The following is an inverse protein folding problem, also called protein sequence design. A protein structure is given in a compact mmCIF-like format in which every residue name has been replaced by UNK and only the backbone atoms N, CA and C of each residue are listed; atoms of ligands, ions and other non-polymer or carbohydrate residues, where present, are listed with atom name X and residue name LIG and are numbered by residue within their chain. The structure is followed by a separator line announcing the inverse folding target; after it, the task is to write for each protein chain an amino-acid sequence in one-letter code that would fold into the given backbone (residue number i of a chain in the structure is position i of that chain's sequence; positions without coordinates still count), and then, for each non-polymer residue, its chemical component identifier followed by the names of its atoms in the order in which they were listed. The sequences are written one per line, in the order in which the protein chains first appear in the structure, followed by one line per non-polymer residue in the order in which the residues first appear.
data_IF_786923388441
#
_entry.id   IF_786923388441
#
_cell.length_a   1.000
_cell.length_b   1.000
_cell.length_c   1.000
_cell.angle_alpha   90.00
_cell.angle_beta   90.00
_cell.angle_gamma   90.00
#
_symmetry.space_group_name_H-M   'P 1'
#
loop_
_entity.id
_entity.type
_entity.pdbx_description
1 polymer ?
#
# COMPACT_ATOMS: atom_id res chain seq x y z
N UNK A 1 -16.82 -38.67 -47.82
CA UNK A 1 -18.33 -37.96 -47.01
C UNK A 1 -18.47 -38.12 -46.02
N UNK A 2 -18.42 -37.00 -45.06
CA UNK A 2 -18.53 -36.77 -43.52
C UNK A 2 -18.23 -35.49 -43.40
N UNK A 3 -18.97 -34.78 -43.20
CA UNK A 3 -18.36 -33.36 -42.56
C UNK A 3 -19.19 -33.09 -41.91
N UNK A 4 -18.87 -32.88 -40.24
CA UNK A 4 -18.78 -32.85 -39.16
C UNK A 4 -19.71 -31.29 -39.00
N UNK A 5 -20.99 -31.50 -38.86
CA UNK A 5 -21.80 -30.15 -38.26
C UNK A 5 -21.51 -30.06 -37.04
N UNK A 6 -21.21 -28.89 -36.80
CA UNK A 6 -21.17 -28.54 -35.24
C UNK A 6 -22.67 -27.34 -34.27
N UNK A 7 -23.34 -28.52 -34.05
CA UNK A 7 -24.89 -27.76 -33.73
C UNK A 7 -24.18 -26.84 -32.23
N UNK A 8 -24.75 -25.82 -32.71
CA UNK A 8 -24.52 -24.44 -31.54
C UNK A 8 -25.86 -24.86 -30.54
N UNK A 9 -26.09 -25.39 -29.81
CA UNK A 9 -27.55 -25.06 -28.72
C UNK A 9 -27.41 -23.77 -28.31
N UNK A 10 -28.13 -22.84 -29.03
CA UNK A 10 -28.89 -21.61 -28.27
C UNK A 10 -29.93 -21.43 -27.28
N UNK A 11 -28.98 -21.60 -25.46
CA UNK A 11 -30.14 -21.34 -24.60
C UNK A 11 -30.89 -20.45 -24.23
N UNK A 12 -32.63 -20.21 -25.00
CA UNK A 12 -32.78 -18.68 -24.73
C UNK A 12 -32.67 -18.68 -23.41
N UNK A 13 -32.24 -16.74 -23.17
CA UNK A 13 -32.58 -16.36 -22.00
C UNK A 13 -34.05 -16.16 -21.13
N UNK A 14 -33.87 -16.23 -20.22
CA UNK A 14 -35.26 -15.96 -19.17
C UNK A 14 -34.98 -14.42 -19.46
N UNK A 15 -36.29 -13.42 -19.50
CA UNK A 15 -36.85 -12.80 -19.64
C UNK A 15 -36.06 -11.98 -17.49
N UNK A 16 -35.36 -11.29 -17.87
CA UNK A 16 -35.09 -10.43 -16.61
C UNK A 16 -35.92 -9.92 -15.94
N UNK A 17 -36.26 -10.31 -14.73
CA UNK A 17 -37.65 -9.68 -14.45
C UNK A 17 -37.10 -8.22 -14.05
N UNK A 18 -38.33 -6.97 -13.97
CA UNK A 18 -38.10 -5.71 -13.90
C UNK A 18 -38.03 -5.26 -12.68
N UNK A 19 -37.55 -4.30 -12.32
CA UNK A 19 -37.13 -3.97 -10.83
C UNK A 19 -37.77 -3.67 -9.74
N UNK A 20 -37.43 -4.71 -8.98
CA UNK A 20 -38.53 -4.73 -8.08
C UNK A 20 -37.58 -3.20 -6.89
N UNK A 21 -38.19 -2.25 -6.71
CA UNK A 21 -37.99 -1.07 -5.81
C UNK A 21 -37.75 -1.86 -4.64
N UNK A 22 -36.17 -2.34 -4.19
CA UNK A 22 -35.80 -2.44 -3.23
C UNK A 22 -35.75 -1.49 -1.64
N UNK A 23 -37.16 -1.17 -1.46
CA UNK A 23 -37.02 -0.89 -0.19
C UNK A 23 -35.90 -0.50 0.99
N UNK A 24 -35.13 -0.09 0.89
CA UNK A 24 -34.16 -0.03 1.94
C UNK A 24 -34.88 -0.12 3.84
N UNK A 25 -34.67 -1.06 4.14
CA UNK A 25 -34.76 -1.23 6.00
C UNK A 25 -34.45 0.29 6.58
N UNK A 26 -34.71 0.77 7.40
CA UNK A 26 -34.66 1.75 8.47
C UNK A 26 -32.98 1.76 9.18
N UNK A 27 -32.30 2.87 9.03
CA UNK A 27 -30.84 2.80 9.27
C UNK A 27 -30.36 2.60 10.95
N UNK A 28 -29.52 2.30 11.13
CA UNK A 28 -29.58 2.23 12.69
C UNK A 28 -29.12 3.39 13.63
N UNK A 29 -29.56 3.44 14.31
CA UNK A 29 -29.61 4.59 15.40
C UNK A 29 -28.18 4.04 16.23
N UNK A 30 -27.26 5.60 16.34
CA UNK A 30 -25.66 5.37 16.69
C UNK A 30 -26.27 6.04 18.18
N UNK A 31 -26.17 5.64 19.43
CA UNK A 31 -26.43 6.68 21.06
C UNK A 31 -25.44 7.85 21.10
N UNK A 32 -24.34 7.50 20.61
CA UNK A 32 -22.90 8.40 20.73
C UNK A 32 -22.55 9.52 19.80
N UNK A 33 -23.67 10.32 19.15
CA UNK A 33 -23.37 10.86 17.87
C UNK A 33 -23.46 12.33 18.98
N UNK A 34 -22.06 12.71 18.03
CA UNK A 34 -22.11 14.50 18.02
C UNK A 34 -22.02 14.81 16.62
N UNK A 35 -23.23 15.06 16.43
CA UNK A 35 -23.47 15.54 15.06
C UNK A 35 -22.99 14.49 13.88
N UNK A 36 -22.41 14.60 13.13
CA UNK A 36 -21.93 13.96 11.98
C UNK A 36 -20.25 13.09 12.36
N UNK A 37 -20.05 13.38 13.69
CA UNK A 37 -18.58 12.71 13.74
C UNK A 37 -18.63 11.93 14.60
N UNK A 38 -17.56 10.66 15.04
CA UNK A 38 -17.68 9.93 15.96
C UNK A 38 -16.15 9.77 16.61
N UNK A 39 -16.10 10.21 18.22
CA UNK A 39 -15.08 10.35 18.57
C UNK A 39 -14.02 9.13 18.90
N UNK A 40 -13.23 8.63 18.25
CA UNK A 40 -12.01 8.02 18.33
C UNK A 40 -11.85 6.95 19.91
N UNK A 41 -11.94 7.84 20.54
CA UNK A 41 -11.64 7.57 22.15
C UNK A 41 -12.29 7.12 22.79
N UNK A 42 -13.64 6.94 22.03
CA UNK A 42 -15.06 6.31 23.07
C UNK A 42 -14.53 4.66 23.13
N UNK A 43 -14.81 4.51 24.62
CA UNK A 43 -14.61 2.77 24.80
C UNK A 43 -15.97 1.76 24.34
N UNK A 44 -16.77 1.88 23.83
CA UNK A 44 -17.75 1.07 23.56
C UNK A 44 -18.74 2.40 22.83
N UNK A 45 -19.66 2.03 21.27
CA UNK A 45 -20.51 2.94 20.74
C UNK A 45 -21.90 1.31 20.70
N UNK A 46 -23.23 2.27 20.85
CA UNK A 46 -24.22 1.37 20.94
C UNK A 46 -25.13 1.70 20.15
N UNK A 47 -25.34 0.47 19.00
CA UNK A 47 -26.18 0.80 17.84
C UNK A 47 -27.22 0.09 18.23
N UNK A 48 -28.58 1.13 18.03
CA UNK A 48 -30.03 -0.06 17.86
C UNK A 48 -30.63 -0.08 16.81
N UNK A 49 -31.32 -1.15 16.48
CA UNK A 49 -32.14 -1.56 15.11
C UNK A 49 -33.21 -0.89 15.74
N UNK A 50 -34.63 -0.44 14.90
CA UNK A 50 -35.35 -0.40 15.92
C UNK A 50 -36.52 -1.32 15.37
N UNK A 51 -37.85 -1.77 16.01
CA UNK A 51 -38.74 -3.06 15.07
C UNK A 51 -38.97 -2.64 13.87
N UNK A 52 -38.68 -3.65 13.14
CA UNK A 52 -38.91 -3.26 11.43
C UNK A 52 -40.45 -4.00 11.37
N UNK A 53 -40.72 -4.16 9.74
CA UNK A 53 -41.80 -4.44 9.21
C UNK A 53 -41.90 -5.96 9.60
N UNK A 54 -42.91 -6.98 9.98
CA UNK A 54 -42.77 -8.36 9.81
C UNK A 54 -41.81 -8.96 11.11
N UNK A 55 -40.82 -8.16 12.12
CA UNK A 55 -40.01 -8.57 12.88
C UNK A 55 -40.36 -10.33 13.64
N UNK A 56 -39.99 -11.47 13.43
CA UNK A 56 -40.15 -12.42 13.47
C UNK A 56 -39.44 -13.20 14.54
N UNK A 57 -39.64 -13.90 15.91
CA UNK A 57 -38.88 -14.81 16.49
C UNK A 57 -37.56 -16.33 15.45
N UNK A 58 -36.53 -15.64 15.50
CA UNK A 58 -35.73 -16.12 14.39
C UNK A 58 -35.51 -15.83 13.27
N UNK A 59 -35.32 -14.17 13.16
CA UNK A 59 -34.68 -13.82 12.02
C UNK A 59 -33.36 -13.22 13.03
N UNK A 60 -32.27 -13.22 12.00
CA UNK A 60 -31.12 -12.84 12.13
C UNK A 60 -30.49 -11.57 11.43
N UNK A 61 -30.19 -10.51 11.90
CA UNK A 61 -29.62 -9.57 11.89
C UNK A 61 -28.03 -9.62 11.71
N UNK A 62 -27.55 -8.69 10.85
CA UNK A 62 -25.70 -9.44 10.53
C UNK A 62 -25.69 -7.57 10.41
N UNK A 63 -25.52 -6.82 11.40
CA UNK A 63 -24.50 -5.47 11.44
C UNK A 63 -23.24 -5.54 10.76
N UNK A 64 -22.95 -4.76 10.03
CA UNK A 64 -21.92 -4.26 8.95
C UNK A 64 -21.02 -2.82 9.84
N UNK A 65 -19.99 -3.14 10.26
CA UNK A 65 -19.41 -1.80 10.29
C UNK A 65 -17.89 -1.53 9.80
N UNK A 66 -18.25 -0.88 8.56
CA UNK A 66 -17.14 -0.74 7.14
C UNK A 66 -16.76 0.48 6.89
N UNK A 67 -15.40 0.85 7.16
CA UNK A 67 -15.22 1.99 7.56
C UNK A 67 -13.26 2.43 6.94
N UNK A 68 -12.60 3.14 6.10
CA UNK A 68 -11.71 3.89 5.95
C UNK A 68 -10.62 4.30 7.30
N UNK A 69 -9.62 4.00 7.51
CA UNK A 69 -8.85 4.72 8.39
C UNK A 69 -8.13 6.10 7.66
N UNK A 70 -7.32 6.85 8.22
CA UNK A 70 -6.71 8.19 7.56
C UNK A 70 -5.94 7.90 6.58
N UNK A 71 -5.11 6.64 6.62
CA UNK A 71 -4.20 6.29 5.41
C UNK A 71 -5.38 5.97 4.25
N UNK A 72 -6.08 5.43 4.23
CA UNK A 72 -7.33 4.77 3.19
C UNK A 72 -7.64 3.27 3.31
N UNK A 73 -7.38 2.80 4.46
CA UNK A 73 -7.57 1.17 4.20
C UNK A 73 -8.14 0.76 4.71
N UNK A 74 -9.46 -0.12 4.08
CA UNK A 74 -10.58 -0.81 4.95
C UNK A 74 -10.25 -1.15 6.15
N UNK A 75 -11.12 -1.25 6.90
CA UNK A 75 -11.25 -1.46 8.07
C UNK A 75 -12.86 -2.34 8.61
N UNK A 76 -12.83 -3.88 8.32
CA UNK A 76 -14.24 -4.33 8.57
C UNK A 76 -14.77 -5.07 10.21
N UNK A 77 -15.53 -4.56 10.15
CA UNK A 77 -15.74 -5.45 11.53
C UNK A 77 -17.69 -5.57 11.31
N UNK A 78 -18.13 -7.18 11.92
CA UNK A 78 -19.52 -7.93 11.30
C UNK A 78 -19.80 -8.37 12.85
N UNK A 79 -21.18 -7.93 13.39
CA UNK A 79 -21.93 -8.86 14.34
C UNK A 79 -22.77 -9.34 13.61
N UNK A 80 -23.29 -10.84 14.61
CA UNK A 80 -24.25 -11.25 14.41
C UNK A 80 -25.64 -11.18 15.41
N UNK A 81 -26.74 -10.78 15.20
CA UNK A 81 -27.99 -11.06 16.35
C UNK A 81 -28.92 -12.00 15.81
N UNK A 82 -30.15 -12.52 16.86
CA UNK A 82 -30.45 -13.29 16.29
C UNK A 82 -31.97 -12.68 17.17
N UNK A 83 -33.28 -12.60 16.82
CA UNK A 83 -34.30 -12.05 17.42
C UNK A 83 -34.85 -12.99 18.01
N UNK A 84 -34.91 -13.11 19.38
CA UNK A 84 -35.91 -14.18 20.31
C UNK A 84 -37.45 -13.58 20.41
N UNK A 85 -38.27 -14.62 20.68
CA UNK A 85 -39.26 -14.07 20.69
C UNK A 85 -39.77 -13.12 22.05
N UNK A 86 -39.07 -13.14 22.81
CA UNK A 86 -38.93 -11.53 23.93
C UNK A 86 -38.94 -10.43 23.63
N UNK A 87 -37.91 -10.13 22.18
CA UNK A 87 -37.32 -9.79 21.69
C UNK A 87 -38.49 -8.66 20.29
N UNK A 88 -39.39 -9.55 20.09
CA UNK A 88 -39.72 -9.42 18.94
C UNK A 88 -40.54 -7.80 19.52
N UNK A 89 -41.12 -7.03 18.47
CA UNK A 89 -41.33 -5.37 18.71
C UNK A 89 -40.12 -4.56 19.71
N UNK A 90 -39.29 -4.86 19.84
CA UNK A 90 -38.32 -3.91 20.87
C UNK A 90 -37.01 -3.81 19.91
N UNK A 91 -36.23 -3.09 20.43
CA UNK A 91 -34.82 -2.83 19.58
C UNK A 91 -33.80 -3.73 19.97
N UNK A 92 -33.20 -4.04 19.18
CA UNK A 92 -31.90 -4.61 18.98
C UNK A 92 -30.73 -4.25 19.03
N UNK A 93 -29.95 -4.69 20.10
CA UNK A 93 -28.88 -3.48 20.72
C UNK A 93 -27.26 -4.27 20.06
N UNK A 94 -26.48 -3.40 19.69
CA UNK A 94 -24.99 -4.19 19.31
C UNK A 94 -24.41 -2.90 20.13
N UNK A 95 -23.10 -3.56 20.86
CA UNK A 95 -22.26 -2.72 21.66
C UNK A 95 -20.83 -3.24 20.97
N UNK A 96 -20.67 -2.13 19.58
CA UNK A 96 -19.17 -2.30 19.54
C UNK A 96 -18.05 -1.81 20.31
N UNK A 97 -17.34 -2.48 20.49
CA UNK A 97 -15.74 -2.22 21.35
C UNK A 97 -15.48 -1.10 20.66
N UNK A 98 -14.65 0.07 21.83
CA UNK A 98 -13.91 0.96 20.76
C UNK A 98 -12.50 0.65 20.68
N UNK A 99 -11.81 -0.43 20.43
CA UNK A 99 -10.96 -0.55 19.47
C UNK A 99 -11.63 -0.79 17.90
N UNK A 100 -12.88 -0.94 17.79
CA UNK A 100 -13.33 -0.80 16.00
C UNK A 100 -13.47 0.49 15.84
N UNK A 101 -13.35 1.13 16.38
CA UNK A 101 -13.46 3.02 16.60
C UNK A 101 -11.90 3.84 16.04
N UNK A 102 -11.28 3.31 17.27
CA UNK A 102 -10.32 3.77 17.32
C UNK A 102 -9.08 3.61 16.16
N UNK A 103 -9.65 2.15 15.35
CA UNK A 103 -9.07 1.88 14.38
C UNK A 103 -9.09 2.76 12.98
N UNK A 104 -10.22 3.74 13.17
CA UNK A 104 -11.14 4.42 12.19
C UNK A 104 -10.52 6.14 12.13
N UNK A 105 -9.39 6.45 13.51
CA UNK A 105 -8.99 7.45 13.60
C UNK A 105 -8.87 8.32 12.76
N UNK A 106 -9.22 9.46 12.30
CA UNK A 106 -8.98 10.43 10.96
C UNK A 106 -9.68 9.93 9.82
N UNK A 107 -10.26 8.95 9.97
CA UNK A 107 -10.96 8.12 8.46
C UNK A 107 -12.69 8.69 8.71
N UNK A 108 -13.24 7.25 8.39
CA UNK A 108 -14.59 7.43 7.55
C UNK A 108 -15.34 5.95 8.62
N UNK A 109 -16.23 6.24 8.44
CA UNK A 109 -17.28 4.80 9.06
C UNK A 109 -18.69 4.92 7.97
N UNK A 110 -19.02 3.75 7.59
CA UNK A 110 -20.30 3.41 7.23
C UNK A 110 -20.73 1.95 7.84
N UNK A 111 -22.27 2.87 8.52
CA UNK A 111 -23.08 1.28 8.93
C UNK A 111 -24.72 1.06 8.75
N UNK A 112 -24.68 -0.24 8.44
CA UNK A 112 -25.94 -0.84 8.43
C UNK A 112 -26.19 -1.99 8.23
N UNK A 113 -26.90 -2.62 8.32
CA UNK A 113 -27.22 -3.96 8.52
C UNK A 113 -28.14 -4.56 7.16
N UNK A 114 -27.73 -6.39 7.47
CA UNK A 114 -28.61 -7.00 6.48
C UNK A 114 -29.39 -7.92 7.90
N UNK A 115 -31.07 -7.81 6.92
CA UNK A 115 -32.11 -8.98 7.51
C UNK A 115 -31.84 -10.46 7.06
N UNK A 116 -31.75 -11.10 7.33
CA UNK A 116 -32.12 -12.74 7.19
C UNK A 116 -33.33 -13.01 7.59
N UNK A 117 -34.89 -13.13 7.03
CA UNK A 117 -35.50 -13.88 7.71
C UNK A 117 -36.32 -15.14 6.98
N UNK A 118 -37.17 -16.17 7.34
CA UNK A 118 -37.30 -17.23 6.55
C UNK A 118 -38.67 -16.79 5.82
N UNK A 119 -39.01 -15.69 6.16
CA UNK A 119 -39.96 -15.47 5.08
C UNK A 119 -39.96 -14.20 4.25
N UNK A 120 -38.21 -14.05 3.61
CA UNK A 120 -37.90 -13.26 2.89
C UNK A 120 -36.89 -14.30 1.58
N UNK A 121 -37.33 -13.25 0.41
CA UNK A 121 -36.66 -14.63 -1.02
C UNK A 121 -34.96 -14.52 -0.92
N UNK A 122 -34.33 -13.75 -0.10
CA UNK A 122 -33.14 -13.13 0.33
C UNK A 122 -32.99 -12.50 1.36
N UNK A 123 -31.64 -11.58 1.45
CA UNK A 123 -31.46 -11.05 2.18
C UNK A 123 -31.52 -9.28 1.96
N UNK A 124 -32.16 -8.29 2.89
CA UNK A 124 -32.78 -7.51 2.83
C UNK A 124 -31.47 -6.34 3.80
N UNK A 125 -31.39 -5.08 2.93
CA UNK A 125 -30.24 -4.29 3.23
C UNK A 125 -30.99 -3.09 3.88
N UNK A 126 -30.64 -2.27 5.14
CA UNK A 126 -30.89 -1.27 5.41
C UNK A 126 -30.31 -0.05 5.03
N UNK A 127 -30.68 0.97 4.97
CA UNK A 127 -30.22 2.63 5.31
C UNK A 127 -28.41 2.49 5.07
N UNK A 128 -28.13 3.17 5.07
CA UNK A 128 -26.52 3.44 5.41
C UNK A 128 -26.56 4.27 6.52
N UNK A 129 -25.54 4.36 7.40
CA UNK A 129 -25.33 5.64 7.63
C UNK A 129 -23.69 6.05 7.46
N UNK A 130 -23.26 7.23 7.45
CA UNK A 130 -21.90 7.59 7.42
C UNK A 130 -21.55 9.11 7.87
N UNK A 131 -20.72 8.63 8.65
CA UNK A 131 -19.70 9.11 9.61
C UNK A 131 -18.58 9.45 9.17
N UNK A 132 -18.36 10.55 10.00
CA UNK A 132 -16.71 10.86 10.37
C UNK A 132 -16.43 10.41 11.17
N UNK A 133 -14.92 10.00 11.94
CA UNK A 133 -14.42 9.33 12.54
C UNK A 133 -13.29 10.44 13.18
N UNK A 134 -13.24 10.98 14.09
CA UNK A 134 -12.01 12.05 14.71
C UNK A 134 -11.94 13.17 13.90
N UNK A 135 -11.12 13.79 13.58
CA UNK A 135 -10.48 14.99 13.07
C UNK A 135 -10.08 14.34 11.44
N UNK A 136 -11.49 14.13 10.76
CA UNK A 136 -11.18 14.23 9.74
C UNK A 136 -10.71 14.83 8.82
N UNK A 137 -9.06 15.04 7.74
CA UNK A 137 -8.99 15.46 7.04
C UNK A 137 -10.14 16.70 5.80
N UNK A 138 -9.81 17.65 4.99
CA UNK A 138 -10.48 18.44 4.40
C UNK A 138 -10.39 17.94 2.99
N UNK A 139 -8.86 17.44 2.58
CA UNK A 139 -8.35 16.97 1.04
C UNK A 139 -8.25 15.89 1.13
N UNK A 140 -8.58 14.73 -0.32
CA UNK A 140 -8.67 13.91 -0.56
C UNK A 140 -6.78 12.94 -0.32
N UNK A 141 -6.49 11.88 -0.06
CA UNK A 141 -5.66 11.25 -0.19
C UNK A 141 -4.36 11.98 -1.32
N UNK A 142 -3.10 11.44 -1.38
CA UNK A 142 -2.12 12.00 -2.38
C UNK A 142 -2.50 10.78 -3.14
N UNK A 143 -2.18 10.92 -4.43
CA UNK A 143 -2.21 9.63 -5.60
C UNK A 143 -1.05 9.13 -4.98
N UNK A 144 -0.45 7.54 -5.17
CA UNK A 144 0.39 6.99 -4.92
C UNK A 144 1.04 6.87 -6.63
N UNK A 145 2.46 6.88 -7.00
CA UNK A 145 2.95 6.62 -7.93
C UNK A 145 4.00 5.56 -7.92
N UNK A 146 3.42 4.58 -9.12
CA UNK A 146 4.38 3.53 -8.72
C UNK A 146 5.81 3.44 -9.52
N UNK A 147 6.63 2.72 -8.72
CA UNK A 147 8.19 2.71 -9.09
C UNK A 147 8.94 4.25 -8.68
N UNK A 148 8.27 5.17 -7.87
CA UNK A 148 9.00 6.52 -7.42
C UNK A 148 9.75 6.15 -6.13
N UNK A 149 11.02 6.41 -5.85
CA UNK A 149 12.28 6.05 -4.69
C UNK A 149 12.54 7.68 -4.56
N UNK A 150 12.19 7.52 -3.14
CA UNK A 150 12.60 9.09 -2.17
C UNK A 150 11.79 9.80 -3.09
N UNK A 151 11.01 9.75 -3.87
CA UNK A 151 10.20 11.51 -4.23
C UNK A 151 10.73 11.01 -5.55
N UNK A 152 11.39 10.53 -6.18
CA UNK A 152 12.22 10.47 -7.49
C UNK A 152 11.59 8.96 -8.66
N UNK A 153 10.91 9.63 -9.50
CA UNK A 153 10.74 8.44 -10.79
C UNK A 153 11.65 8.51 -12.04
N UNK A 154 12.17 7.07 -12.10
CA UNK A 154 13.63 7.33 -13.04
C UNK A 154 12.53 6.42 -14.58
N UNK A 155 12.53 7.30 -15.37
CA UNK A 155 12.23 7.29 -16.84
C UNK A 155 12.30 6.17 -17.37
N UNK A 156 13.77 5.40 -17.37
CA UNK A 156 14.33 4.24 -18.30
C UNK A 156 13.87 3.03 -17.11
N UNK A 157 13.06 3.10 -16.61
CA UNK A 157 12.21 1.82 -15.57
C UNK A 157 10.96 2.15 -15.95
N UNK A 158 10.10 3.03 -16.58
CA UNK A 158 8.76 3.13 -16.64
C UNK A 158 8.81 3.63 -18.11
N UNK A 159 9.61 3.15 -18.82
CA UNK A 159 9.35 3.34 -20.34
C UNK A 159 8.01 3.08 -21.17
N UNK A 160 7.50 1.82 -20.35
CA UNK A 160 6.16 1.48 -20.93
C UNK A 160 5.43 2.34 -20.10
N UNK A 161 5.46 2.98 -18.53
CA UNK A 161 4.47 4.09 -18.54
C UNK A 161 4.48 3.34 -16.82
N UNK A 162 3.76 4.15 -16.15
CA UNK A 162 3.42 3.79 -14.81
C UNK A 162 1.77 3.76 -14.07
N UNK A 163 1.61 3.05 -12.96
CA UNK A 163 0.14 3.03 -12.33
C UNK A 163 0.05 4.33 -11.57
N UNK A 164 -0.74 5.04 -11.42
CA UNK A 164 -1.02 6.07 -10.27
C UNK A 164 -2.33 5.78 -9.84
N UNK A 165 -2.13 5.25 -8.29
CA UNK A 165 -3.23 4.42 -7.27
C UNK A 165 -3.76 5.29 -6.86
N UNK A 166 -4.74 5.56 -6.30
CA UNK A 166 -5.96 6.13 -5.37
C UNK A 166 -6.14 4.92 -4.55
N UNK A 167 -6.23 5.54 -3.10
CA UNK A 167 -6.66 5.01 -2.01
C UNK A 167 -8.13 5.54 -1.85
N UNK A 168 -9.21 4.37 -1.95
CA UNK A 168 -10.37 4.68 -1.34
C UNK A 168 -10.89 6.02 -0.41
N UNK A 169 -12.11 6.77 -1.13
CA UNK A 169 -12.02 7.69 -0.07
C UNK A 169 -13.47 7.62 0.75
N UNK A 170 -13.54 8.04 1.43
CA UNK A 170 -14.89 8.67 2.54
C UNK A 170 -16.00 8.91 1.25
N UNK A 171 -17.05 8.05 1.32
CA UNK A 171 -18.21 8.34 0.63
C UNK A 171 -18.00 8.45 -0.50
N UNK A 172 -17.20 7.27 -0.98
CA UNK A 172 -16.58 6.90 -2.21
C UNK A 172 -18.35 6.44 -2.73
N UNK A 173 -18.92 6.96 -4.44
CA UNK A 173 -19.81 6.52 -4.70
C UNK A 173 -20.42 6.20 -6.15
N UNK A 174 -20.78 4.73 -6.61
CA UNK A 174 -21.12 5.18 -8.01
C UNK A 174 -21.46 5.56 -8.77
N UNK A 175 -21.12 6.51 -9.81
CA UNK A 175 -21.31 7.46 -10.52
C UNK A 175 -20.23 8.77 -9.84
N UNK A 176 -19.64 8.95 -9.03
CA UNK A 176 -18.31 9.41 -8.82
C UNK A 176 -17.15 10.04 -10.33
N UNK A 177 -17.05 11.07 -10.58
CA UNK A 177 -16.26 11.42 -11.74
C UNK A 177 -14.65 11.62 -10.91
N UNK A 178 -13.87 10.93 -11.04
CA UNK A 178 -12.25 10.98 -10.83
C UNK A 178 -11.24 11.63 -11.84
N UNK A 179 -10.80 12.32 -11.50
CA UNK A 179 -10.34 13.03 -13.08
C UNK A 179 -8.53 13.23 -12.13
N UNK A 180 -7.67 12.41 -12.85
CA UNK A 180 -6.45 12.47 -12.61
C UNK A 180 -5.56 13.49 -13.36
N UNK A 181 -4.91 14.25 -12.71
CA UNK A 181 -4.17 15.41 -13.21
C UNK A 181 -2.81 15.20 -13.12
N UNK A 182 -1.66 15.15 -14.36
CA UNK A 182 -0.52 15.08 -13.75
C UNK A 182 0.28 16.36 -15.34
N UNK A 183 1.25 17.16 -14.45
CA UNK A 183 1.81 18.13 -14.77
C UNK A 183 2.64 19.04 -13.61
N UNK A 184 1.54 20.29 -13.78
CA UNK A 184 1.94 21.59 -12.80
C UNK A 184 0.66 21.04 -11.98
N UNK A 185 -0.31 20.11 -11.91
CA UNK A 185 -1.48 20.06 -10.94
C UNK A 185 -2.58 21.00 -11.12
N UNK A 186 -2.39 21.71 -12.12
CA UNK A 186 -3.94 22.29 -12.51
C UNK A 186 -4.01 22.49 -14.53
N UNK A 187 -4.97 22.30 -14.98
CA UNK A 187 -5.33 22.22 -15.58
C UNK A 187 -4.73 24.01 -16.66
N UNK A 188 -4.66 23.86 -17.93
CA UNK A 188 -4.10 22.38 -19.29
C UNK A 188 -2.89 21.81 -18.32
N UNK A 189 -3.10 20.53 -18.23
CA UNK A 189 -1.96 19.27 -17.46
C UNK A 189 -1.24 18.59 -19.00
N UNK A 190 -0.33 18.31 -18.55
CA UNK A 190 0.33 17.15 -19.80
C UNK A 190 -0.01 16.40 -19.59
N UNK A 191 -0.90 15.50 -18.96
CA UNK A 191 -2.02 14.35 -19.10
C UNK A 191 -2.94 14.62 -18.14
N UNK A 192 -4.20 14.48 -18.75
CA UNK A 192 -5.56 14.54 -18.01
C UNK A 192 -6.73 13.32 -18.60
N UNK A 193 -6.88 12.14 -17.64
CA UNK A 193 -7.83 11.22 -17.64
C UNK A 193 -8.64 10.86 -16.37
N UNK A 194 -10.62 10.40 -16.88
CA UNK A 194 -11.07 10.66 -16.09
C UNK A 194 -11.93 9.52 -16.33
N UNK A 195 -11.96 8.93 -15.00
CA UNK A 195 -12.55 7.45 -14.79
C UNK A 195 -14.30 7.69 -13.60
N UNK A 196 -14.89 7.26 -14.59
CA UNK A 196 -16.47 6.97 -13.72
C UNK A 196 -16.71 5.74 -12.41
N UNK A 197 -16.15 5.96 -11.27
CA UNK A 197 -16.71 5.10 -10.19
C UNK A 197 -17.78 3.97 -10.72
N UNK A 198 -18.06 3.04 -10.61
CA UNK A 198 -18.71 2.15 -10.61
C UNK A 198 -19.38 1.19 -9.31
N UNK A 199 -20.67 0.45 -9.25
CA UNK A 199 -20.71 0.28 -8.29
C UNK A 199 -20.23 -1.02 -7.52
N UNK A 200 -19.32 -2.16 -8.53
CA UNK A 200 -18.05 -3.01 -8.03
C UNK A 200 -17.25 -2.29 -7.78
N UNK A 201 -16.57 -0.98 -7.85
CA UNK A 201 -15.52 -0.57 -7.60
C UNK A 201 -15.47 0.08 -6.40
N UNK A 202 -16.76 0.80 -5.52
CA UNK A 202 -17.14 1.21 -4.46
C UNK A 202 -16.08 0.56 -3.31
N UNK A 203 -15.52 1.41 -2.71
CA UNK A 203 -14.41 1.15 -1.66
C UNK A 203 -13.17 0.41 -2.09
N UNK A 204 -12.48 0.07 -3.34
CA UNK A 204 -11.72 -0.53 -3.94
C UNK A 204 -10.90 0.89 -4.16
N UNK A 205 -9.53 0.39 -4.15
CA UNK A 205 -8.69 1.12 -5.04
C UNK A 205 -8.51 1.31 -6.36
N UNK A 206 -8.62 2.43 -6.72
CA UNK A 206 -8.73 3.21 -8.30
C UNK A 206 -6.98 3.06 -9.00
N UNK A 207 -7.24 3.22 -10.07
CA UNK A 207 -5.78 3.37 -10.68
C UNK A 207 -6.07 3.70 -12.23
N UNK A 208 -4.63 4.61 -12.67
CA UNK A 208 -4.75 5.03 -14.00
C UNK A 208 -3.42 4.66 -14.52
N UNK A 209 -3.51 4.54 -15.23
CA UNK A 209 -2.46 4.39 -16.46
C UNK A 209 -1.51 5.67 -17.20
N UNK A 210 -0.73 6.12 -16.89
CA UNK A 210 0.04 7.03 -17.50
C UNK A 210 1.33 6.61 -18.38
N UNK A 211 1.21 6.65 -19.64
CA UNK A 211 1.97 5.89 -20.31
C UNK A 211 3.38 6.82 -20.09
N UNK A 212 4.87 6.35 -20.62
CA UNK A 212 6.02 6.86 -20.25
C UNK A 212 6.22 7.57 -21.13
N UNK A 213 5.81 8.53 -22.26
CA UNK A 213 5.83 9.33 -23.02
C UNK A 213 5.58 10.53 -22.41
N UNK A 214 4.28 10.57 -21.35
CA UNK A 214 3.77 11.84 -20.38
C UNK A 214 4.86 12.05 -19.11
N UNK A 215 5.61 11.01 -18.64
CA UNK A 215 6.77 10.87 -18.05
C UNK A 215 7.76 11.37 -18.45
N UNK A 216 8.41 11.33 -20.01
CA UNK A 216 10.09 11.57 -20.20
C UNK A 216 9.60 12.56 -20.43
N UNK A 217 8.90 13.65 -21.00
CA UNK A 217 7.97 14.74 -21.33
C UNK A 217 8.74 15.55 -19.97
N UNK A 218 8.46 15.04 -18.94
CA UNK A 218 9.09 16.14 -17.37
C UNK A 218 10.75 15.49 -17.33
N UNK A 219 11.77 15.20 -18.10
CA UNK A 219 13.19 14.53 -17.68
C UNK A 219 13.60 16.10 -16.83
N UNK A 220 14.46 15.87 -16.14
CA UNK A 220 15.06 16.71 -15.56
C UNK A 220 14.65 17.99 -14.53
N UNK A 221 12.85 17.51 -14.84
CA UNK A 221 11.84 18.28 -13.75
C UNK A 221 11.14 18.20 -12.67
N UNK A 222 10.30 18.89 -11.71
CA UNK A 222 9.70 18.21 -10.67
C UNK A 222 8.12 18.34 -11.39
N UNK A 223 7.72 17.03 -10.92
CA UNK A 223 5.95 17.26 -11.32
C UNK A 223 5.13 16.73 -10.30
N UNK A 224 3.84 17.36 -10.25
CA UNK A 224 3.08 17.44 -9.59
C UNK A 224 1.65 16.71 -9.65
N UNK A 225 1.07 15.76 -9.07
CA UNK A 225 0.25 14.59 -9.91
C UNK A 225 -0.76 14.75 -8.20
N UNK A 226 -1.81 15.38 -9.18
CA UNK A 226 -3.20 15.26 -7.93
C UNK A 226 -4.71 14.65 -8.74
N UNK A 227 -5.38 14.77 -8.06
CA UNK A 227 -7.18 13.95 -8.62
C UNK A 227 -8.07 14.47 -7.65
N UNK A 228 -8.92 14.65 -8.52
CA UNK A 228 -10.53 15.47 -8.23
C UNK A 228 -11.28 14.71 -8.32
N UNK A 229 -12.47 14.66 -7.58
CA UNK A 229 -13.78 13.86 -7.58
C UNK A 229 -14.93 15.02 -7.42
N UNK A 230 -15.42 14.95 -8.55
CA UNK A 230 -16.79 15.21 -8.69
C UNK A 230 -17.79 14.39 -8.52
N UNK A 231 -18.93 14.33 -7.13
CA UNK A 231 -19.78 13.57 -6.61
C UNK A 231 -20.97 13.55 -7.32
N UNK A 232 -22.11 13.27 -7.42
CA UNK A 232 -23.18 13.28 -8.34
C UNK A 232 -24.09 14.16 -7.72
N UNK A 233 -23.78 14.71 -6.30
CA UNK A 233 -24.39 15.58 -5.92
C UNK A 233 -23.67 16.94 -6.21
N UNK A 234 -23.00 16.83 -7.09
CA UNK A 234 -22.00 18.30 -7.53
C UNK A 234 -21.02 19.24 -6.38
N UNK A 235 -20.38 18.48 -5.34
CA UNK A 235 -19.50 18.08 -4.62
C UNK A 235 -18.70 17.90 -5.46
N UNK A 236 -17.04 18.48 -5.05
CA UNK A 236 -16.11 18.81 -5.43
C UNK A 236 -14.94 19.10 -4.67
N UNK A 237 -14.08 17.46 -4.67
CA UNK A 237 -13.29 17.02 -3.23
C UNK A 237 -11.92 17.27 -4.52
N UNK A 238 -10.62 18.10 -3.69
CA UNK A 238 -9.47 17.84 -4.30
C UNK A 238 -8.47 17.07 -3.19
N UNK A 239 -7.69 16.63 -4.07
CA UNK A 239 -6.52 15.38 -3.58
C UNK A 239 -4.99 15.95 -2.98
N UNK A 240 -4.43 16.30 -1.60
CA UNK A 240 -3.34 16.50 -1.61
C UNK A 240 -2.54 15.92 -2.92
N UNK A 241 -1.41 17.25 -2.86
CA UNK A 241 -0.33 16.20 -4.03
C UNK A 241 0.76 15.64 -3.85
N UNK A 242 0.92 14.49 -5.06
CA UNK A 242 2.18 13.83 -5.20
C UNK A 242 3.03 14.89 -5.82
N UNK A 243 4.57 14.70 -5.35
CA UNK A 243 5.41 15.55 -5.75
C UNK A 243 6.58 14.86 -5.72
N UNK A 244 7.11 14.48 -7.34
CA UNK A 244 7.93 13.51 -7.77
C UNK A 244 9.20 14.61 -8.69
N UNK A 245 10.39 14.07 -8.20
CA UNK A 245 11.24 14.37 -9.70
C UNK A 245 11.74 13.19 -10.56
N UNK A 246 11.50 13.62 -11.89
CA UNK A 246 11.65 12.47 -12.96
C UNK A 246 12.89 13.00 -13.44
N UNK A 247 14.14 11.72 -12.93
CA UNK A 247 15.50 12.40 -13.23
C UNK A 247 15.83 10.29 -13.01
N UNK A 248 16.94 10.05 -13.99
CA UNK A 248 17.58 9.24 -13.97
C UNK A 248 17.99 8.84 -12.39
N UNK A 249 18.41 7.83 -11.80
CA UNK A 249 19.16 7.02 -10.75
C UNK A 249 20.57 7.36 -11.21
N UNK A 250 21.15 8.20 -11.28
CA UNK A 250 22.96 8.84 -11.35
C UNK A 250 23.73 8.04 -10.19
N UNK A 251 23.63 6.62 -10.65
CA UNK A 251 24.77 5.96 -10.03
C UNK A 251 26.37 5.96 -10.36
N UNK A 252 27.30 6.47 -9.35
CA UNK A 252 28.71 6.39 -10.02
C UNK A 252 29.34 4.76 -10.12
N UNK A 253 30.28 4.77 -10.00
CA UNK A 253 30.94 3.45 -10.12
C UNK A 253 31.53 3.30 -8.27
N UNK A 254 30.89 2.06 -7.50
CA UNK A 254 31.64 2.00 -6.27
C UNK A 254 32.46 1.64 -6.00
N UNK A 255 33.52 2.41 -4.87
CA UNK A 255 34.83 2.05 -4.45
C UNK A 255 34.86 1.00 -4.14
N UNK A 256 36.53 0.16 -4.16
CA UNK A 256 36.92 -1.31 -3.17
C UNK A 256 36.69 -0.81 -2.05
N UNK A 257 36.32 -1.69 -1.60
CA UNK A 257 36.56 -1.32 0.41
C UNK A 257 37.99 -1.67 0.38
N UNK A 258 37.88 -0.60 1.67
CA UNK A 258 39.64 -0.71 2.01
C UNK A 258 39.47 -1.74 3.15
N UNK A 259 40.78 -2.69 3.17
CA UNK A 259 41.31 -3.70 4.42
C UNK A 259 42.31 -2.98 4.97
N UNK A 260 42.40 -2.68 6.38
CA UNK A 260 42.65 -1.67 7.23
C UNK A 260 43.82 -2.29 7.53
N UNK A 261 43.60 -3.50 8.01
CA UNK A 261 45.97 -4.34 7.97
C UNK A 261 46.38 -4.82 6.85
N UNK A 262 45.65 -4.64 6.15
CA UNK A 262 46.74 -4.97 4.93
C UNK A 262 47.39 -3.62 4.73
N UNK A 263 48.46 -3.70 3.78
CA UNK A 263 49.54 -2.66 3.37
C UNK A 263 49.74 -3.16 2.51
N UNK A 264 49.86 -2.03 1.39
CA UNK A 264 49.87 -2.10 0.06
C UNK A 264 48.92 -3.44 -0.12
N UNK A 265 47.85 -4.15 -0.43
CA UNK A 265 47.35 -5.16 -0.70
C UNK A 265 48.23 -6.43 -0.23
N UNK A 266 48.71 -6.54 1.03
CA UNK A 266 49.54 -7.47 1.42
C UNK A 266 48.79 -7.72 3.13
N UNK A 267 48.69 -8.41 3.77
CA UNK A 267 48.10 -9.06 5.16
C UNK A 267 48.84 -9.72 5.37
N UNK A 268 49.35 -9.41 6.71
CA UNK A 268 50.49 -10.47 7.84
C UNK A 268 49.45 -11.10 8.49
N UNK A 269 49.84 -12.41 8.73
CA UNK A 269 49.26 -13.72 8.98
C UNK A 269 48.74 -13.03 10.94
N UNK A 270 49.68 -12.36 11.10
CA UNK A 270 49.77 -11.62 12.86
C UNK A 270 49.58 -10.49 13.01
N UNK A 271 49.13 -9.82 11.94
CA UNK A 271 48.45 -8.73 11.89
C UNK A 271 46.38 -8.97 11.69
N UNK A 272 46.49 -10.12 11.69
CA UNK A 272 44.85 -10.57 11.44
C UNK A 272 44.12 -11.40 13.00
N UNK A 273 44.91 -11.53 14.21
CA UNK A 273 44.87 -12.18 15.26
C UNK A 273 43.41 -11.90 15.65
N UNK A 274 42.65 -10.48 15.87
CA UNK A 274 41.73 -9.60 16.05
C UNK A 274 40.34 -10.17 15.55
N UNK A 275 40.71 -10.58 13.92
CA UNK A 275 40.02 -10.12 13.00
C UNK A 275 40.56 -8.81 11.79
N UNK A 276 40.18 -9.16 10.76
CA UNK A 276 40.25 -7.89 9.60
C UNK A 276 39.13 -6.85 9.08
N UNK A 277 39.38 -5.94 10.12
CA UNK A 277 38.89 -4.71 9.67
C UNK A 277 38.50 -4.55 7.70
N UNK A 278 37.43 -4.35 7.81
CA UNK A 278 36.96 -4.29 6.05
C UNK A 278 36.08 -2.72 6.18
N UNK A 279 36.68 -1.71 5.55
CA UNK A 279 35.74 -0.54 5.90
C UNK A 279 35.27 -0.12 4.10
N UNK A 280 34.24 0.23 4.17
CA UNK A 280 33.68 0.64 2.88
C UNK A 280 32.89 1.99 3.51
N UNK A 281 34.21 3.03 2.71
CA UNK A 281 33.79 4.30 2.58
C UNK A 281 32.42 5.12 2.09
N UNK A 282 32.56 5.02 0.91
CA UNK A 282 31.28 5.59 0.36
C UNK A 282 30.48 4.24 -0.58
N UNK A 283 29.56 3.78 0.29
CA UNK A 283 28.89 2.98 -0.75
C UNK A 283 27.61 3.83 -1.37
N UNK A 284 27.23 5.21 -0.88
CA UNK A 284 26.17 5.49 -1.48
C UNK A 284 24.91 5.19 -1.08
N UNK A 285 24.72 5.19 0.22
CA UNK A 285 23.61 4.49 0.57
C UNK A 285 22.80 5.13 1.06
N UNK A 286 21.13 4.08 1.09
CA UNK A 286 20.17 4.90 1.22
C UNK A 286 19.30 4.03 2.67
N UNK A 287 18.11 4.32 3.71
CA UNK A 287 17.72 3.83 4.50
C UNK A 287 17.04 2.46 3.92
N UNK A 288 16.84 1.36 4.06
CA UNK A 288 16.59 0.39 3.54
C UNK A 288 16.99 -0.25 2.35
N UNK A 289 18.21 0.12 2.25
CA UNK A 289 18.82 -0.76 1.16
C UNK A 289 19.72 -1.55 2.23
N UNK A 290 20.38 -3.01 1.52
CA UNK A 290 20.94 -3.90 2.11
C UNK A 290 22.69 -4.02 1.42
N UNK A 291 23.65 -4.16 2.20
CA UNK A 291 25.24 -4.41 1.93
C UNK A 291 25.48 -5.53 2.01
N UNK A 292 25.73 -6.26 0.64
CA UNK A 292 26.25 -7.60 1.31
C UNK A 292 28.26 -7.26 1.19
N UNK A 293 28.40 -7.75 1.97
CA UNK A 293 30.22 -7.89 1.85
C UNK A 293 30.48 -9.40 1.62
N UNK A 294 31.58 -9.68 0.64
CA UNK A 294 32.13 -10.82 0.19
C UNK A 294 33.47 -10.71 -0.04
N UNK A 295 34.10 -12.11 0.72
CA UNK A 295 35.34 -11.94 0.64
C UNK A 295 35.64 -13.80 -0.43
N UNK A 296 36.14 -13.35 -1.41
CA UNK A 296 36.21 -14.95 -2.26
C UNK A 296 37.39 -15.24 -2.17
N UNK A 297 37.90 -16.57 -1.08
CA UNK A 297 39.34 -16.92 -1.34
C UNK A 297 39.19 -18.33 -2.23
N UNK A 298 40.51 -18.80 -2.05
CA UNK A 298 40.59 -20.29 -3.05
C UNK A 298 40.00 -21.37 -2.35
N UNK A 299 40.28 -21.38 -1.57
CA UNK A 299 39.64 -22.61 -0.18
C UNK A 299 37.79 -22.65 0.32
N UNK A 300 37.66 -21.27 0.81
CA UNK A 300 36.43 -20.80 1.16
C UNK A 300 36.17 -19.57 0.85
N UNK A 301 34.52 -19.19 0.74
CA UNK A 301 34.02 -17.55 0.87
C UNK A 301 33.43 -17.42 2.58
N UNK A 302 34.07 -15.88 3.11
CA UNK A 302 33.10 -15.21 3.65
C UNK A 302 32.28 -14.05 3.13
N UNK A 303 31.30 -14.26 3.68
CA UNK A 303 29.86 -13.71 3.72
C UNK A 303 29.21 -12.85 4.71
N UNK A 304 28.79 -11.50 4.58
CA UNK A 304 28.39 -10.51 5.76
C UNK A 304 27.38 -10.02 5.14
N UNK A 305 26.05 -9.12 5.70
CA UNK A 305 25.39 -8.36 5.56
C UNK A 305 25.22 -7.45 6.43
N UNK A 306 24.59 -6.21 5.74
CA UNK A 306 24.27 -4.98 6.61
C UNK A 306 22.98 -4.55 6.17
N UNK A 307 22.04 -4.38 6.78
CA UNK A 307 20.82 -3.47 6.14
C UNK A 307 20.83 -2.17 6.69
N UNK A 308 20.79 -1.18 5.84
CA UNK A 308 21.17 0.52 6.00
C UNK A 308 19.89 1.03 7.01
N UNK A 309 19.90 1.42 8.23
CA UNK A 309 18.43 2.68 8.37
C UNK A 309 19.30 3.80 8.14
N UNK A 310 18.31 4.62 8.63
CA UNK A 310 18.16 6.07 8.45
C UNK A 310 19.29 6.98 9.25
N UNK A 311 20.14 6.18 10.08
CA UNK A 311 21.12 6.56 10.99
C UNK A 311 22.25 6.31 10.56
N UNK A 312 22.48 4.88 9.55
CA UNK A 312 23.87 4.67 9.08
C UNK A 312 23.86 4.95 7.58
N UNK A 313 22.66 5.19 6.55
CA UNK A 313 22.52 6.06 5.66
C UNK A 313 23.39 6.76 4.70
N UNK A 314 24.51 7.11 3.76
CA UNK A 314 25.34 7.16 3.71
C UNK A 314 26.71 7.69 4.25
N UNK A 315 26.85 7.00 5.73
CA UNK A 315 28.42 6.43 6.48
C UNK A 315 29.14 5.81 6.29
N UNK A 316 30.23 5.75 6.39
CA UNK A 316 30.85 4.58 6.58
C UNK A 316 30.58 2.89 7.04
N UNK A 317 30.55 2.03 6.33
CA UNK A 317 30.37 0.54 6.96
C UNK A 317 31.61 0.00 7.57
N UNK A 318 31.77 -0.76 8.32
CA UNK A 318 32.70 -1.94 9.34
C UNK A 318 32.07 -2.79 9.18
N UNK A 319 33.49 -4.05 8.90
CA UNK A 319 32.19 -5.27 8.49
C UNK A 319 34.23 -5.69 9.57
N UNK A 320 33.90 -7.17 10.18
CA UNK A 320 35.19 -7.47 11.03
C UNK A 320 34.83 -9.04 10.04
N UNK A 321 36.52 -9.69 9.62
CA UNK A 321 35.85 -10.82 9.00
C UNK A 321 36.77 -11.32 9.82
N UNK A 322 36.52 -12.87 10.43
CA UNK A 322 37.02 -13.33 11.45
C UNK A 322 38.11 -13.60 11.31
N UNK A 323 39.56 -13.85 12.06
CA UNK A 323 40.87 -14.41 11.88
C UNK A 323 40.96 -15.67 11.31
N UNK A 324 40.34 -16.48 11.41
CA UNK A 324 40.14 -18.05 11.24
C UNK A 324 40.12 -17.57 9.54
N UNK A 325 39.14 -17.29 8.31
CA UNK A 325 39.17 -16.66 7.33
C UNK A 325 40.82 -16.82 7.07
N UNK A 326 41.25 -15.77 7.53
CA UNK A 326 42.22 -15.28 6.81
C UNK A 326 43.14 -16.05 6.77
N UNK A 327 43.96 -16.70 7.73
CA UNK A 327 44.85 -17.85 8.63
C UNK A 327 44.77 -18.83 7.38
N UNK A 328 43.50 -19.58 7.15
CA UNK A 328 43.62 -20.64 6.45
C UNK A 328 43.66 -20.29 4.80
N UNK A 329 43.74 -18.77 4.33
CA UNK A 329 44.01 -17.94 2.93
C UNK A 329 45.67 -17.96 3.07
N UNK A 330 46.09 -18.03 4.30
CA UNK A 330 47.71 -17.96 3.84
C UNK A 330 48.47 -18.33 3.16
N UNK A 331 49.17 -17.55 1.77
CA UNK A 331 49.92 -18.38 0.76
C UNK A 331 49.08 -18.00 -0.79
N UNK A 332 47.45 -17.53 -0.12
CA UNK A 332 46.84 -17.32 -1.30
C UNK A 332 46.17 -15.61 -1.92
N UNK A 333 45.35 -15.61 -2.52
CA UNK A 333 45.02 -14.35 -2.77
C UNK A 333 43.39 -13.64 -2.52
N UNK A 334 43.14 -13.34 -1.62
CA UNK A 334 41.56 -13.03 -1.29
C UNK A 334 41.30 -11.94 -1.94
N UNK A 335 39.78 -12.12 -2.74
CA UNK A 335 39.43 -10.63 -2.94
C UNK A 335 37.94 -10.27 -2.34
N UNK A 336 37.64 -9.23 -1.91
CA UNK A 336 37.26 -8.69 -0.94
C UNK A 336 36.54 -7.30 -2.11
N UNK A 337 34.83 -7.76 -2.05
CA UNK A 337 34.46 -6.58 -2.44
C UNK A 337 32.61 -7.17 -1.92
N UNK A 338 31.46 -6.00 -1.73
CA UNK A 338 30.47 -6.06 -1.78
C UNK A 338 29.59 -5.56 -2.90
N UNK A 339 28.39 -5.72 -2.22
CA UNK A 339 27.39 -5.65 -3.43
C UNK A 339 26.14 -4.34 -2.75
N UNK A 340 25.59 -3.91 -2.89
CA UNK A 340 24.01 -3.20 -2.40
C UNK A 340 22.96 -3.22 -3.37
N UNK A 341 22.31 -4.21 -2.25
CA UNK A 341 21.16 -4.22 -3.25
C UNK A 341 20.27 -2.60 -2.69
N UNK A 342 19.75 -2.53 -3.92
CA UNK A 342 19.10 -1.19 -4.20
C UNK A 342 17.36 -0.87 -4.08
N UNK A 343 16.91 0.14 -3.23
CA UNK A 343 15.56 -0.11 -3.59
C UNK A 343 14.92 0.05 -4.80
N UNK A 344 15.68 0.24 -5.77
CA UNK A 344 15.14 -0.09 -7.46
C UNK A 344 15.20 -1.34 -7.96
N UNK A 345 15.66 -2.31 -7.09
CA UNK A 345 15.90 -3.99 -7.11
C UNK A 345 17.25 -4.23 -7.92
N UNK A 346 17.64 -3.19 -8.05
CA UNK A 346 19.14 -3.04 -8.99
C UNK A 346 20.40 -3.31 -8.06
N UNK A 347 20.98 -4.90 -8.22
CA UNK A 347 22.33 -5.44 -7.56
C UNK A 347 23.76 -4.74 -7.79
N UNK A 348 23.57 -3.63 -7.02
CA UNK A 348 25.06 -2.67 -7.67
C UNK A 348 26.41 -3.14 -6.83
N UNK A 349 27.29 -3.69 -7.61
CA UNK A 349 28.83 -3.86 -7.12
C UNK A 349 30.13 -2.90 -7.25
N UNK A 350 30.99 -3.49 -6.19
CA UNK A 350 31.74 -2.57 -6.10
C UNK A 350 33.21 -3.09 -6.94
N UNK A 351 34.22 -2.53 -6.84
CA UNK A 351 35.24 -2.28 -7.48
C UNK A 351 36.11 -3.77 -6.25
N UNK A 352 37.03 -4.07 -6.96
CA UNK A 352 37.39 -5.43 -5.82
C UNK A 352 38.77 -5.32 -5.24
N UNK A 353 39.39 -4.89 -4.22
CA UNK A 353 39.91 -5.09 -3.39
C UNK A 353 41.24 -6.37 -3.12
N UNK A 354 42.35 -6.98 -4.47
CA UNK A 354 42.96 -8.25 -3.74
C UNK A 354 43.50 -8.37 -2.60
N UNK A 355 44.04 -9.18 -1.97
CA UNK A 355 44.54 -8.89 -0.67
C UNK A 355 45.49 -10.49 -0.37
N UNK A 356 46.64 -10.06 -0.52
CA UNK A 356 47.60 -11.52 -0.52
C UNK A 356 47.66 -11.63 0.81
N UNK A 357 47.76 -13.04 1.43
CA UNK A 357 48.42 -13.17 2.68
C UNK A 357 49.33 -13.66 2.36
N UNK A 358 50.16 -13.33 3.72
CA UNK A 358 51.64 -13.79 4.12
C UNK A 358 51.89 -14.26 5.27
N UNK A 359 52.80 -14.61 5.40
CA UNK A 359 53.49 -15.34 6.81
C UNK A 359 53.67 -14.30 7.89
#
# INVERSE_FOLDING_TARGET
MHMHEVEFCYRMRHPVSPCVSNELLPAAILDSLEGSALDPSLGKVVVRIAPYANMACGDQLLLSWDGLDIEGFAYQHEMVRYVSEAQVGKDVVFVVKGMHVAALDGGSLEVYWKLLSAGSSGPVLSARVQLSVGDTRPQLLAPIVEGTIGGTLDPARVQEGTLVVLQPYARMAAGDLVTLIWGTGKLPATFCDTLKVEHFAVADVLSFWVDGAHIAAHLGGEVKVCYRVEQSGGAVRESEPARLVIAPFQRGELDAPDVLEAEDGVLLNDDSIDGVTIVIGNAQTQDGELVYLKCDGDLFNHRDDREITRETAGKPLIFIVPHRFWREHHGTTVRVAYTVERLDDVSQKSAVTQVRVEA
#
